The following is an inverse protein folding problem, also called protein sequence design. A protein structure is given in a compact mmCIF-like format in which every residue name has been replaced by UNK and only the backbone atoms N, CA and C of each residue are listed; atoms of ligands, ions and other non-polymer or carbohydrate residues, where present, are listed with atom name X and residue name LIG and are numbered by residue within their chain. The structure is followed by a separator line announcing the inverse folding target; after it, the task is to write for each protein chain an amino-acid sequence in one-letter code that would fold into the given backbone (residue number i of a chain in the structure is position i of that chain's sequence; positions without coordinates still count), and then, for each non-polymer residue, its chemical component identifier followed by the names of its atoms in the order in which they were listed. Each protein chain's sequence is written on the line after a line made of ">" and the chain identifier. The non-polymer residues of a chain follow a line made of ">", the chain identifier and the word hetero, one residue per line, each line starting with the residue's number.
data_IF_983369868587
#
_entry.id   IF_983369868587
#
_cell.length_a   1.000
_cell.length_b   1.000
_cell.length_c   1.000
_cell.angle_alpha   90.00
_cell.angle_beta   90.00
_cell.angle_gamma   90.00
#
_symmetry.space_group_name_H-M   'P 1'
#
loop_
_entity.id
_entity.type
_entity.pdbx_description
1 polymer ?
#
# COMPACT_ATOMS: atom_id res chain seq x y z
N UNK A 1 1.76 14.38 4.90
CA UNK A 1 1.01 14.24 5.93
C UNK A 1 1.25 12.63 6.46
N UNK A 2 2.08 12.24 7.32
CA UNK A 2 2.54 11.01 7.40
C UNK A 2 1.26 9.80 8.05
N UNK A 3 1.00 8.50 7.07
CA UNK A 3 -0.35 7.82 7.68
C UNK A 3 0.13 7.12 9.00
N UNK A 4 -0.70 7.11 9.99
CA UNK A 4 -0.23 6.09 10.99
C UNK A 4 -1.45 5.13 10.70
N UNK A 5 -1.21 3.85 11.49
CA UNK A 5 -1.97 2.83 11.33
C UNK A 5 -2.16 2.18 13.21
N UNK A 6 -3.04 2.55 13.84
CA UNK A 6 -3.32 2.46 15.44
C UNK A 6 -4.16 0.78 15.53
N UNK A 7 -3.88 0.34 16.55
CA UNK A 7 -4.68 -1.26 16.80
C UNK A 7 -5.75 -0.88 18.11
N UNK A 8 -6.49 -0.38 18.08
CA UNK A 8 -7.69 -0.15 19.57
C UNK A 8 -8.56 -1.61 19.54
N UNK A 9 -7.40 -2.00 20.80
CA UNK A 9 -8.01 -3.32 21.29
C UNK A 9 -9.20 -3.05 22.06
N UNK A 10 -10.10 -3.36 21.58
CA UNK A 10 -11.42 -3.48 22.31
C UNK A 10 -12.25 -4.65 23.01
N UNK A 11 -10.80 -4.56 23.86
CA UNK A 11 -10.72 -6.24 24.51
C UNK A 11 -11.73 -7.06 25.46
N UNK A 12 -11.99 -5.94 26.60
CA UNK A 12 -12.60 -6.17 27.88
C UNK A 12 -13.52 -6.75 27.66
N UNK A 13 -14.80 -6.76 27.09
CA UNK A 13 -15.70 -7.09 26.46
C UNK A 13 -15.72 -9.12 25.77
N UNK A 14 -14.84 -8.99 25.06
CA UNK A 14 -14.46 -10.56 24.40
C UNK A 14 -13.63 -11.39 25.14
N UNK A 15 -12.27 -10.49 26.44
CA UNK A 15 -12.35 -11.66 27.35
C UNK A 15 -13.21 -11.64 28.74
N UNK A 16 -14.00 -10.76 29.14
CA UNK A 16 -15.03 -11.34 29.94
C UNK A 16 -16.01 -12.61 28.97
N UNK A 17 -16.49 -12.48 27.60
CA UNK A 17 -17.01 -13.50 26.84
C UNK A 17 -16.27 -14.87 27.22
N UNK A 18 -14.44 -14.67 26.85
CA UNK A 18 -14.04 -15.68 26.65
C UNK A 18 -13.88 -16.05 28.12
N UNK A 19 -13.89 -15.53 29.12
CA UNK A 19 -13.68 -15.80 30.76
C UNK A 19 -14.97 -16.57 30.90
N UNK A 20 -16.04 -16.28 30.88
CA UNK A 20 -17.01 -16.93 31.05
C UNK A 20 -17.94 -18.21 30.57
N UNK A 21 -17.06 -18.14 29.02
CA UNK A 21 -17.37 -19.29 28.38
C UNK A 21 -16.66 -20.47 28.64
N UNK A 22 -15.01 -20.31 28.97
CA UNK A 22 -14.19 -20.55 29.51
C UNK A 22 -14.48 -21.40 31.42
N UNK A 23 -15.11 -20.59 32.30
CA UNK A 23 -15.55 -20.95 33.45
C UNK A 23 -17.02 -21.87 33.31
N UNK A 24 -17.63 -21.43 32.42
CA UNK A 24 -19.54 -22.22 32.02
C UNK A 24 -18.80 -23.72 31.83
N UNK A 25 -17.53 -23.91 30.78
CA UNK A 25 -17.46 -25.39 30.53
C UNK A 25 -16.49 -26.05 31.61
N UNK A 26 -15.95 -25.48 32.15
CA UNK A 26 -15.41 -26.22 33.37
C UNK A 26 -16.37 -26.15 34.83
N UNK A 27 -17.54 -25.80 34.72
CA UNK A 27 -18.59 -26.10 35.41
C UNK A 27 -19.67 -27.20 34.86
N UNK A 28 -19.51 -27.37 33.51
CA UNK A 28 -20.62 -28.49 33.15
C UNK A 28 -19.95 -29.90 32.88
N UNK A 29 -18.35 -30.05 33.01
CA UNK A 29 -18.08 -30.93 32.22
C UNK A 29 -16.75 -31.62 33.56
N UNK A 30 -16.80 -32.22 34.52
CA UNK A 30 -15.49 -31.81 36.09
C UNK A 30 -15.21 -32.79 35.49
N UNK A 31 -15.43 -34.36 34.54
CA UNK A 31 -14.94 -35.48 34.38
C UNK A 31 -14.45 -35.44 33.40
N UNK A 32 -13.90 -34.61 32.49
CA UNK A 32 -13.10 -34.73 31.28
C UNK A 32 -11.71 -33.99 31.51
N UNK A 33 -11.18 -34.15 32.75
CA UNK A 33 -10.21 -33.80 33.11
C UNK A 33 -9.19 -34.71 32.99
N UNK A 34 -9.61 -36.03 32.98
CA UNK A 34 -8.43 -36.93 33.38
C UNK A 34 -8.41 -37.62 31.46
N UNK A 35 -8.92 -37.40 30.37
CA UNK A 35 -8.58 -37.48 29.34
C UNK A 35 -6.96 -36.97 28.53
N UNK A 36 -6.04 -37.81 28.21
CA UNK A 36 -4.39 -37.39 28.13
C UNK A 36 -4.74 -36.82 26.38
N UNK A 37 -4.45 -35.31 26.49
CA UNK A 37 -4.74 -34.78 25.55
C UNK A 37 -5.80 -33.94 25.19
N UNK A 38 -6.70 -33.88 26.42
CA UNK A 38 -7.50 -32.43 26.52
C UNK A 38 -7.83 -31.92 28.05
N UNK A 39 -6.38 -31.30 27.82
CA UNK A 39 -5.78 -30.97 29.46
C UNK A 39 -6.29 -29.49 28.83
N UNK A 40 -7.67 -28.70 29.56
CA UNK A 40 -7.60 -27.48 29.12
C UNK A 40 -6.90 -26.10 29.62
N UNK A 41 -6.45 -26.68 30.20
CA UNK A 41 -4.44 -26.00 30.96
C UNK A 41 -3.70 -25.71 29.81
N UNK A 42 -3.66 -26.62 28.93
CA UNK A 42 -2.81 -26.83 27.32
C UNK A 42 -3.11 -26.31 26.10
N UNK A 43 -4.11 -25.77 26.27
CA UNK A 43 -4.30 -24.43 25.25
C UNK A 43 -3.91 -23.09 25.59
N UNK A 44 -2.46 -22.44 24.64
CA UNK A 44 -1.41 -21.73 25.41
C UNK A 44 -2.60 -20.44 25.26
N UNK A 45 -3.72 -20.37 25.13
CA UNK A 45 -4.78 -19.56 25.03
C UNK A 45 -5.11 -19.27 26.65
N UNK A 46 -5.73 -20.53 27.77
CA UNK A 46 -6.06 -20.54 28.81
C UNK A 46 -4.63 -20.16 29.62
N UNK A 47 -3.43 -20.22 29.56
CA UNK A 47 -2.29 -20.10 30.26
C UNK A 47 -1.96 -18.63 30.20
N UNK A 48 -2.29 -17.92 29.18
CA UNK A 48 -2.17 -16.57 28.78
C UNK A 48 -3.20 -15.46 29.54
N UNK A 49 -4.33 -16.10 29.47
CA UNK A 49 -5.85 -15.17 30.06
C UNK A 49 -5.30 -15.01 31.62
N UNK A 50 -5.41 -15.84 32.40
CA UNK A 50 -5.10 -15.05 34.17
C UNK A 50 -3.70 -14.45 33.91
N UNK A 51 -2.94 -14.81 33.44
CA UNK A 51 -1.45 -13.95 32.90
C UNK A 51 -1.93 -12.28 32.66
N UNK A 52 -3.47 -12.06 31.94
CA UNK A 52 -3.63 -10.92 31.93
C UNK A 52 -4.47 -10.40 33.29
N UNK A 53 -3.66 -10.05 34.11
CA UNK A 53 -4.31 -9.28 35.15
C UNK A 53 -4.43 -8.05 34.44
N UNK A 54 -5.97 -7.54 34.70
CA UNK A 54 -6.26 -5.85 34.98
C UNK A 54 -6.77 -6.34 36.17
N UNK A 55 -6.12 -5.17 36.89
CA UNK A 55 -6.42 -4.29 38.09
C UNK A 55 -8.05 -3.74 38.14
N UNK A 56 -8.62 -4.30 39.09
CA UNK A 56 -10.11 -3.59 38.80
C UNK A 56 -9.79 -1.86 38.57
N UNK A 57 -8.54 -1.02 39.54
CA UNK A 57 -8.56 0.29 38.55
C UNK A 57 -7.93 0.03 37.35
N UNK A 58 -7.74 -1.05 36.59
CA UNK A 58 -6.91 -0.81 35.06
C UNK A 58 -8.48 -0.56 34.30
N UNK A 59 -9.63 -1.32 34.70
CA UNK A 59 -10.63 -1.36 33.95
C UNK A 59 -11.33 -0.49 34.55
N UNK A 60 -11.10 0.27 35.36
CA UNK A 60 -12.18 2.08 35.62
C UNK A 60 -11.36 2.66 35.07
N UNK A 61 -9.64 2.78 35.04
CA UNK A 61 -8.71 3.60 34.41
C UNK A 61 -8.97 3.59 32.69
N UNK A 62 -9.45 2.78 31.82
CA UNK A 62 -10.21 2.48 30.45
C UNK A 62 -10.93 3.55 30.40
N UNK A 63 -11.93 4.07 31.56
CA UNK A 63 -13.33 5.06 31.55
C UNK A 63 -12.45 6.31 31.97
N UNK A 64 -11.62 6.66 32.19
CA UNK A 64 -10.69 7.23 32.82
C UNK A 64 -8.70 8.23 31.83
N UNK A 65 -9.24 7.03 30.63
CA UNK A 65 -7.94 6.98 30.21
C UNK A 65 -7.92 8.18 29.13
N UNK A 66 -7.55 9.29 29.55
CA UNK A 66 -7.04 10.37 28.83
C UNK A 66 -6.07 10.35 28.08
N UNK A 67 -5.21 9.63 28.24
CA UNK A 67 -4.20 9.13 27.15
C UNK A 67 -4.59 8.77 25.91
N UNK A 68 -5.53 8.17 25.65
CA UNK A 68 -6.14 7.16 24.59
C UNK A 68 -7.27 8.40 24.03
N UNK A 69 -8.17 9.38 24.86
CA UNK A 69 -9.03 9.85 24.75
C UNK A 69 -8.11 11.37 23.91
N UNK A 70 -7.40 11.81 24.40
CA UNK A 70 -6.05 12.89 24.40
C UNK A 70 -5.51 12.71 22.65
N UNK A 71 -4.90 11.37 22.49
CA UNK A 71 -4.31 11.02 21.39
C UNK A 71 -5.21 10.58 20.18
N UNK A 72 -6.95 10.48 20.29
CA UNK A 72 -7.74 10.20 19.79
C UNK A 72 -8.26 11.89 18.90
N UNK A 73 -8.05 12.52 20.04
CA UNK A 73 -8.51 14.12 20.25
C UNK A 73 -7.55 14.69 19.21
N UNK A 74 -6.35 14.53 19.14
CA UNK A 74 -5.02 14.64 18.54
C UNK A 74 -5.14 14.36 17.02
N UNK A 75 -5.20 13.01 16.91
CA UNK A 75 -5.63 12.76 15.80
C UNK A 75 -6.73 13.31 15.03
N UNK A 76 -7.79 13.47 15.61
CA UNK A 76 -8.90 14.18 15.10
C UNK A 76 -8.97 15.33 14.54
N UNK A 77 -8.20 16.00 15.40
CA UNK A 77 -7.84 17.54 15.10
C UNK A 77 -6.59 17.54 13.92
N UNK A 78 -5.62 16.88 13.68
CA UNK A 78 -4.69 16.80 12.74
C UNK A 78 -3.93 15.67 11.98
N UNK A 79 -5.46 14.95 11.34
CA UNK A 79 -5.23 13.90 10.55
C UNK A 79 -6.41 13.34 10.46
N UNK A 80 -6.66 12.62 9.09
CA UNK A 80 -7.47 12.00 8.63
C UNK A 80 -7.44 10.68 9.27
N UNK A 81 -8.85 9.88 9.73
CA UNK A 81 -9.04 8.82 10.29
C UNK A 81 -9.44 7.71 9.50
N UNK A 82 -9.26 6.65 9.70
CA UNK A 82 -9.93 5.73 9.03
C UNK A 82 -10.18 4.21 10.16
N UNK A 83 -11.64 3.84 10.27
CA UNK A 83 -11.98 2.86 11.41
C UNK A 83 -12.26 1.51 10.68
N UNK A 84 -11.56 0.60 11.30
CA UNK A 84 -11.96 -0.47 10.79
C UNK A 84 -12.03 -1.38 11.99
N UNK A 85 -13.53 -2.42 11.91
CA UNK A 85 -13.67 -3.55 12.78
C UNK A 85 -13.60 -3.22 14.64
N UNK A 86 -13.99 -1.73 14.70
CA UNK A 86 -14.44 -0.84 15.40
C UNK A 86 -15.78 -0.35 15.87
N UNK A 87 -16.31 -1.10 16.90
CA UNK A 87 -17.87 -0.58 17.49
C UNK A 87 -18.20 0.65 18.14
N UNK A 88 -17.95 1.78 16.93
CA UNK A 88 -18.51 2.91 17.23
C UNK A 88 -19.83 3.30 18.43
N UNK A 89 -20.07 2.51 19.36
CA UNK A 89 -20.88 2.23 20.34
C UNK A 89 -19.98 2.26 21.76
N UNK A 90 -19.04 2.36 21.64
CA UNK A 90 -17.92 3.14 22.81
C UNK A 90 -18.23 4.02 23.35
N UNK A 91 -18.50 3.98 24.56
CA UNK A 91 -18.96 5.33 24.53
C UNK A 91 -18.46 6.92 24.36
N UNK A 92 -16.72 6.10 25.40
CA UNK A 92 -16.02 6.91 25.47
C UNK A 92 -15.72 7.97 24.36
N UNK A 93 -15.06 6.79 23.58
CA UNK A 93 -14.22 7.65 22.49
C UNK A 93 -16.04 8.18 21.28
N UNK A 94 -16.79 7.26 21.34
CA UNK A 94 -18.10 8.34 20.47
C UNK A 94 -18.21 9.77 21.27
N UNK A 95 -17.98 9.91 22.26
CA UNK A 95 -18.31 11.24 23.25
C UNK A 95 -17.17 12.04 22.58
N UNK A 96 -16.07 11.83 22.72
CA UNK A 96 -14.94 12.13 21.98
C UNK A 96 -14.90 12.56 20.82
N UNK A 97 -14.80 11.79 19.63
CA UNK A 97 -15.33 12.26 18.39
C UNK A 97 -16.70 13.12 18.52
N UNK A 98 -17.60 13.09 19.03
CA UNK A 98 -18.92 14.28 19.40
C UNK A 98 -18.21 15.40 19.87
N UNK A 99 -17.62 15.84 20.93
CA UNK A 99 -16.97 17.11 21.68
C UNK A 99 -16.00 17.20 20.42
N UNK A 100 -15.01 16.93 20.15
CA UNK A 100 -13.88 17.29 18.91
C UNK A 100 -14.59 17.53 17.50
N UNK A 101 -15.97 17.35 17.00
CA UNK A 101 -16.02 17.84 15.96
C UNK A 101 -17.46 19.09 16.15
N UNK A 102 -18.15 18.77 17.39
CA UNK A 102 -18.84 20.18 18.06
C UNK A 102 -17.62 21.63 18.35
N UNK A 103 -16.46 21.08 19.05
CA UNK A 103 -15.37 22.24 18.84
C UNK A 103 -14.98 22.90 17.16
N UNK A 104 -14.61 21.83 16.69
CA UNK A 104 -14.01 22.04 15.33
C UNK A 104 -15.68 23.13 14.52
N UNK A 105 -16.54 22.52 14.86
CA UNK A 105 -17.68 23.28 14.11
C UNK A 105 -18.07 24.66 14.51
N UNK A 106 -17.54 25.34 15.90
CA UNK A 106 -17.83 26.42 16.55
C UNK A 106 -16.38 27.15 16.62
N UNK A 107 -14.96 27.04 16.20
CA UNK A 107 -14.32 27.56 15.57
C UNK A 107 -14.20 27.84 14.79
N UNK A 108 -14.89 27.23 13.58
CA UNK A 108 -15.55 27.37 12.35
C UNK A 108 -16.06 28.78 11.88
N UNK A 109 -17.50 28.42 12.96
CA UNK A 109 -18.62 29.35 12.96
C UNK A 109 -17.77 30.63 13.65
N UNK A 110 -16.75 30.76 14.56
CA UNK A 110 -16.66 32.02 14.65
C UNK A 110 -15.40 32.37 13.97
N UNK A 111 -14.35 31.41 13.23
CA UNK A 111 -13.31 31.73 11.89
C UNK A 111 -14.40 32.56 10.71
N UNK A 112 -15.47 32.35 10.78
CA UNK A 112 -15.87 32.94 9.44
C UNK A 112 -17.09 34.48 9.87
N UNK A 113 -15.96 35.51 9.47
CA UNK A 113 -16.69 36.54 9.30
C UNK A 113 -17.33 36.90 8.33
N UNK A 114 -18.35 37.56 7.87
CA UNK A 114 -18.72 37.91 6.53
C UNK A 114 -18.61 38.40 5.35
N UNK A 115 -16.80 38.74 5.46
CA UNK A 115 -16.78 39.27 4.48
C UNK A 115 -15.87 37.92 3.18
N UNK A 116 -16.34 38.28 2.14
CA UNK A 116 -16.23 37.77 0.62
C UNK A 116 -16.13 36.33 0.57
N UNK A 117 -16.98 35.79 -0.17
CA UNK A 117 -17.49 34.58 -1.07
C UNK A 117 -16.17 34.24 -1.89
N UNK A 118 -15.01 34.85 -1.87
CA UNK A 118 -14.19 34.22 -2.96
C UNK A 118 -12.57 34.08 -2.96
N UNK A 119 -12.77 32.74 -2.21
CA UNK A 119 -11.60 31.64 -2.08
C UNK A 119 -11.90 30.56 -2.12
N UNK A 120 -12.10 29.55 -3.66
CA UNK A 120 -11.13 28.32 -3.86
C UNK A 120 -10.61 27.62 -2.76
N UNK A 121 -11.61 27.77 -1.90
CA UNK A 121 -10.91 26.96 -0.62
C UNK A 121 -11.28 25.44 -1.40
N UNK A 122 -10.24 24.49 -1.38
CA UNK A 122 -10.61 23.03 -2.20
C UNK A 122 -11.40 22.54 -1.14
N UNK A 123 -12.67 21.86 -1.70
CA UNK A 123 -13.39 21.12 -0.77
C UNK A 123 -13.09 20.78 0.45
N UNK A 124 -13.61 21.54 1.53
CA UNK A 124 -13.11 20.52 2.61
C UNK A 124 -13.42 19.06 2.93
N UNK A 125 -12.42 18.05 3.03
CA UNK A 125 -12.16 16.41 3.03
C UNK A 125 -12.46 16.09 4.45
N UNK A 126 -13.75 15.58 4.75
CA UNK A 126 -14.22 15.22 5.69
C UNK A 126 -13.06 14.12 6.69
N UNK A 127 -13.13 14.28 8.19
CA UNK A 127 -11.34 14.34 8.73
C UNK A 127 -11.67 12.21 8.92
N UNK A 128 -13.16 11.78 8.94
CA UNK A 128 -13.15 10.41 9.30
C UNK A 128 -13.91 9.54 8.13
N UNK A 129 -13.01 7.90 8.07
CA UNK A 129 -13.86 7.29 7.52
C UNK A 129 -14.15 5.61 8.38
N UNK A 130 -15.21 5.24 7.92
CA UNK A 130 -15.23 3.61 8.59
C UNK A 130 -15.64 2.59 7.43
N UNK A 131 -14.71 1.62 7.90
CA UNK A 131 -15.39 0.76 6.75
C UNK A 131 -16.43 -0.60 7.88
N UNK A 132 -17.22 -0.61 7.02
CA UNK A 132 -18.66 -1.07 8.07
C UNK A 132 -18.91 -2.50 6.65
N UNK A 133 -19.90 -3.46 7.28
CA UNK A 133 -20.47 -4.48 6.34
C UNK A 133 -21.35 -4.09 5.78
N UNK A 134 -21.53 -4.80 4.33
CA UNK A 134 -22.63 -4.46 3.55
C UNK A 134 -23.76 -4.95 3.82
N UNK A 135 -25.10 -4.29 3.92
CA UNK A 135 -26.32 -4.26 4.98
C UNK A 135 -26.06 -3.79 6.20
N UNK A 136 -25.16 -3.90 6.96
CA UNK A 136 -25.19 -3.54 8.05
C UNK A 136 -24.86 -1.96 8.49
N UNK A 137 -25.65 -1.08 8.85
CA UNK A 137 -25.49 0.49 9.27
C UNK A 137 -25.24 0.61 10.44
N UNK A 138 -23.80 0.14 10.91
CA UNK A 138 -24.06 0.93 12.48
C UNK A 138 -23.98 2.17 12.46
N UNK A 139 -24.90 2.48 13.48
CA UNK A 139 -25.77 3.91 13.74
C UNK A 139 -24.73 4.92 14.28
N UNK A 140 -24.17 4.25 15.10
CA UNK A 140 -23.31 5.22 16.11
C UNK A 140 -21.78 5.70 15.01
N UNK A 141 -21.39 4.61 13.82
CA UNK A 141 -20.70 5.07 13.37
C UNK A 141 -20.90 6.74 12.20
N UNK A 142 -22.40 6.90 11.65
CA UNK A 142 -23.11 7.08 11.16
C UNK A 142 -23.65 8.57 11.60
N UNK A 143 -23.76 8.52 12.98
CA UNK A 143 -23.16 10.08 13.49
C UNK A 143 -22.31 10.53 13.92
N UNK A 144 -21.13 9.54 13.74
CA UNK A 144 -19.55 10.39 13.55
C UNK A 144 -19.54 10.78 12.40
N UNK A 145 -19.34 10.32 11.40
CA UNK A 145 -19.75 11.00 9.78
C UNK A 145 -20.64 12.55 9.50
N UNK A 146 -21.91 12.33 10.50
CA UNK A 146 -22.61 13.80 10.63
C UNK A 146 -21.79 14.49 11.49
N UNK A 147 -21.34 13.90 12.10
CA UNK A 147 -20.56 14.83 13.25
C UNK A 147 -19.54 15.59 12.10
N UNK A 148 -18.66 15.30 12.15
CA UNK A 148 -17.49 15.16 10.97
C UNK A 148 -17.94 16.57 9.94
N UNK A 149 -19.03 15.84 9.26
CA UNK A 149 -19.16 16.42 7.91
C UNK A 149 -19.74 17.63 8.29
N UNK A 150 -20.48 18.12 9.54
CA UNK A 150 -20.61 19.35 10.43
C UNK A 150 -19.76 20.39 10.71
N UNK A 151 -18.64 19.29 10.93
CA UNK A 151 -17.37 20.30 11.82
C UNK A 151 -16.51 20.79 10.21
N UNK A 152 -16.83 20.05 9.29
CA UNK A 152 -16.21 21.13 8.25
C UNK A 152 -16.96 22.04 7.30
N UNK A 153 -18.34 21.83 7.36
CA UNK A 153 -19.35 22.51 6.80
C UNK A 153 -19.96 22.16 5.20
N UNK A 154 -20.06 20.66 5.11
CA UNK A 154 -20.36 19.90 4.22
C UNK A 154 -22.09 20.08 4.56
N UNK A 155 -22.46 20.07 3.60
CA UNK A 155 -24.43 19.72 3.45
C UNK A 155 -24.46 18.46 4.37
N UNK A 156 -26.33 18.51 4.74
CA UNK A 156 -26.22 17.28 5.32
C UNK A 156 -26.66 16.17 4.66
N UNK A 157 -25.79 15.48 5.42
CA UNK A 157 -25.64 14.12 4.19
C UNK A 157 -26.89 13.02 4.73
N UNK A 158 -27.68 12.15 4.33
CA UNK A 158 -28.94 11.53 4.46
C UNK A 158 -28.35 10.64 5.91
N UNK A 159 -29.49 10.52 6.66
CA UNK A 159 -29.60 9.98 8.14
C UNK A 159 -29.15 8.39 7.29
N UNK A 160 -29.20 7.93 6.20
CA UNK A 160 -28.72 6.37 6.34
C UNK A 160 -27.81 5.97 5.46
N UNK A 161 -27.16 7.16 5.02
CA UNK A 161 -26.32 7.06 4.15
C UNK A 161 -25.26 8.25 3.97
N UNK A 162 -23.66 7.86 4.14
CA UNK A 162 -22.54 8.60 4.35
C UNK A 162 -20.99 8.47 3.16
N UNK A 163 -21.12 9.05 2.26
CA UNK A 163 -19.66 8.40 1.27
C UNK A 163 -18.55 8.24 1.75
N UNK A 164 -18.12 8.34 2.83
CA UNK A 164 -16.96 7.86 3.80
C UNK A 164 -17.40 6.46 4.61
N UNK A 165 -18.79 5.92 4.48
CA UNK A 165 -18.58 4.63 5.37
C UNK A 165 -18.61 4.11 3.92
N UNK A 166 -17.47 3.24 3.83
CA UNK A 166 -16.88 2.35 2.76
C UNK A 166 -17.56 0.68 3.46
N UNK A 167 -17.98 0.15 2.62
CA UNK A 167 -18.95 -0.78 2.67
C UNK A 167 -18.01 -2.34 2.33
N UNK A 168 -17.83 -3.02 2.88
CA UNK A 168 -17.52 -4.15 2.29
C UNK A 168 -17.78 -5.86 2.68
N UNK A 169 -17.56 -6.88 2.03
CA UNK A 169 -18.14 -7.95 2.34
C UNK A 169 -17.40 -8.66 2.92
N UNK A 170 -17.98 -9.89 3.75
CA UNK A 170 -17.47 -10.68 4.58
C UNK A 170 -16.44 -11.90 3.37
N UNK A 171 -15.54 -12.51 3.99
CA UNK A 171 -14.26 -13.55 3.08
C UNK A 171 -15.34 -14.64 2.88
N UNK A 172 -16.47 -14.67 4.10
CA UNK A 172 -17.39 -16.59 3.71
C UNK A 172 -18.02 -16.17 2.27
N UNK A 173 -18.15 -14.46 1.81
CA UNK A 173 -19.02 -14.23 0.90
C UNK A 173 -18.28 -14.25 -0.95
N UNK A 174 -17.60 -15.25 -0.95
CA UNK A 174 -16.52 -14.98 -2.37
C UNK A 174 -16.50 -14.04 -3.60
N UNK A 175 -17.98 -14.59 -3.33
CA UNK A 175 -18.63 -13.77 -5.19
C UNK A 175 -19.08 -12.33 -5.09
N UNK A 176 -18.80 -12.22 -3.63
CA UNK A 176 -18.88 -10.22 -3.44
C UNK A 176 -17.51 -9.82 -3.73
N UNK A 177 -17.41 -8.36 -3.93
CA UNK A 177 -16.69 -7.37 -3.58
C UNK A 177 -16.89 -6.08 -3.57
N UNK A 178 -16.34 -5.49 -2.98
CA UNK A 178 -14.90 -5.50 -2.14
C UNK A 178 -14.91 -6.66 -1.19
N UNK A 179 -14.26 -7.32 0.03
CA UNK A 179 -13.79 -7.57 0.71
C UNK A 179 -12.79 -7.04 1.95
N UNK A 180 -12.74 -6.61 2.57
CA UNK A 180 -11.95 -5.62 3.62
C UNK A 180 -10.51 -5.54 3.59
N UNK A 181 -10.27 -7.33 3.31
CA UNK A 181 -8.68 -7.01 2.50
C UNK A 181 -8.45 -6.53 1.57
N UNK A 182 -9.31 -6.30 0.60
CA UNK A 182 -9.24 -5.60 -0.62
C UNK A 182 -8.99 -4.25 -0.72
N UNK A 183 -10.00 -3.68 0.03
CA UNK A 183 -10.07 -2.46 0.03
C UNK A 183 -9.52 -1.43 1.18
N UNK A 184 -8.85 -2.30 1.96
CA UNK A 184 -7.63 -1.97 2.93
C UNK A 184 -6.33 -2.05 1.71
N UNK A 185 -5.96 -3.04 0.77
CA UNK A 185 -5.06 -2.93 -0.27
C UNK A 185 -4.85 -1.88 -0.80
N UNK A 186 -6.33 -1.66 -1.52
CA UNK A 186 -6.68 -0.27 -2.47
C UNK A 186 -6.40 0.79 -1.84
N UNK A 187 -6.49 0.93 -0.54
CA UNK A 187 -6.44 2.09 0.67
C UNK A 187 -4.75 2.53 0.68
N UNK A 188 -3.68 1.15 0.96
CA UNK A 188 -2.74 0.72 0.66
C UNK A 188 -1.85 2.10 -0.89
N UNK A 189 -2.45 1.04 -1.69
CA UNK A 189 -1.83 1.41 -2.77
C UNK A 189 -2.31 3.02 -3.33
N UNK A 190 -3.50 3.28 -2.81
CA UNK A 190 -3.34 5.19 -3.36
C UNK A 190 -2.32 6.17 -2.31
N UNK A 191 -1.99 5.42 -1.47
CA UNK A 191 -1.37 5.83 -0.34
C UNK A 191 -0.15 5.97 -0.70
N UNK A 192 0.31 4.95 -1.22
CA UNK A 192 1.60 4.85 -1.86
C UNK A 192 1.95 6.07 -3.13
N UNK A 193 0.97 5.70 -3.86
CA UNK A 193 0.63 6.83 -5.35
C UNK A 193 0.71 8.02 -5.11
N UNK A 194 0.13 8.48 -4.05
CA UNK A 194 -0.24 9.74 -3.82
C UNK A 194 1.47 10.26 -3.06
N UNK A 195 2.02 9.36 -2.01
CA UNK A 195 3.58 9.65 -1.89
C UNK A 195 4.61 9.81 -2.89
N UNK A 196 4.58 8.67 -4.06
CA UNK A 196 4.94 8.51 -5.26
C UNK A 196 5.04 9.81 -5.91
N UNK A 197 3.81 9.96 -6.24
CA UNK A 197 3.47 11.29 -7.00
C UNK A 197 4.44 12.63 -6.33
N UNK A 198 3.98 13.11 -4.62
CA UNK A 198 4.88 13.74 -3.69
C UNK A 198 6.23 13.84 -4.66
N UNK A 199 6.94 12.55 -4.69
CA UNK A 199 8.04 12.14 -4.78
C UNK A 199 9.04 12.63 -6.14
N UNK A 200 7.99 12.63 -6.75
CA UNK A 200 8.42 13.07 -8.75
C UNK A 200 8.10 14.10 -8.86
N UNK A 201 7.30 14.92 -7.97
CA UNK A 201 7.05 16.29 -8.08
C UNK A 201 8.60 17.02 -7.35
N UNK A 202 8.72 16.44 -6.14
CA UNK A 202 9.90 17.47 -5.78
C UNK A 202 11.56 16.95 -5.75
N UNK A 203 11.12 15.54 -5.98
CA UNK A 203 12.75 14.94 -5.92
C UNK A 203 13.45 14.67 -7.44
N UNK A 204 12.75 14.17 -8.23
CA UNK A 204 13.24 13.60 -9.52
C UNK A 204 14.20 14.35 -10.16
N UNK A 205 14.17 15.67 -10.13
CA UNK A 205 15.05 16.37 -10.85
C UNK A 205 16.03 16.18 -9.83
N UNK A 206 16.67 16.19 -9.13
CA UNK A 206 17.35 16.10 -7.97
C UNK A 206 18.38 15.14 -8.39
N UNK A 207 17.36 13.59 -8.25
CA UNK A 207 17.88 12.52 -8.59
C UNK A 207 18.28 11.93 -9.46
N UNK A 208 18.04 12.47 -10.94
CA UNK A 208 18.61 12.58 -12.32
C UNK A 208 19.81 13.35 -12.12
N UNK A 209 19.81 14.36 -11.87
CA UNK A 209 21.33 15.31 -11.84
C UNK A 209 22.27 14.45 -11.11
N UNK A 210 22.15 13.19 -9.81
CA UNK A 210 22.62 13.02 -9.32
C UNK A 210 23.32 11.75 -10.28
N UNK A 211 21.97 10.84 -10.98
CA UNK A 211 22.76 10.05 -11.85
C UNK A 211 23.44 10.35 -12.90
N UNK A 212 22.81 11.51 -13.46
CA UNK A 212 23.84 11.84 -14.87
C UNK A 212 24.58 12.82 -14.66
N UNK A 213 24.98 13.10 -13.52
CA UNK A 213 25.93 14.28 -13.64
C UNK A 213 25.57 15.73 -14.11
N UNK A 214 24.38 15.38 -15.01
CA UNK A 214 24.22 17.05 -15.80
C UNK A 214 22.53 16.74 -15.53
N UNK A 215 21.92 17.93 -15.89
CA UNK A 215 20.59 18.39 -15.64
C UNK A 215 19.76 18.02 -16.81
N UNK A 216 18.89 17.31 -16.79
CA UNK A 216 18.07 16.84 -17.49
C UNK A 216 16.95 17.96 -18.04
N UNK A 217 16.98 17.87 -19.53
CA UNK A 217 15.51 18.53 -20.13
C UNK A 217 14.26 18.61 -18.89
N UNK A 218 13.75 20.07 -19.20
CA UNK A 218 12.83 20.01 -18.30
C UNK A 218 11.48 19.52 -18.98
N UNK A 219 11.77 19.27 -20.16
CA UNK A 219 10.19 18.59 -21.13
C UNK A 219 10.26 16.98 -20.67
N UNK A 220 11.55 16.67 -20.51
CA UNK A 220 11.13 14.89 -20.12
C UNK A 220 10.88 15.27 -19.00
N UNK A 221 11.33 16.29 -17.71
CA UNK A 221 10.65 15.40 -16.50
C UNK A 221 9.24 15.60 -16.65
N UNK A 222 8.47 16.49 -17.32
CA UNK A 222 7.15 17.24 -17.13
C UNK A 222 6.48 16.11 -17.95
N UNK A 223 7.04 15.37 -19.00
CA UNK A 223 6.55 14.60 -19.44
C UNK A 223 6.26 13.35 -18.62
N UNK A 224 7.19 12.80 -17.89
CA UNK A 224 7.20 11.97 -16.83
C UNK A 224 6.09 12.31 -15.99
N UNK A 225 6.31 13.23 -15.02
CA UNK A 225 5.08 13.63 -14.35
C UNK A 225 3.74 13.55 -15.18
N UNK A 226 3.39 14.12 -16.26
CA UNK A 226 2.26 13.86 -16.58
C UNK A 226 1.97 12.40 -17.23
N UNK A 227 2.85 11.19 -17.51
CA UNK A 227 2.12 10.50 -17.56
C UNK A 227 2.18 9.57 -16.52
N UNK A 228 2.80 9.80 -15.45
CA UNK A 228 2.35 9.44 -14.16
C UNK A 228 1.18 9.59 -13.67
N UNK A 229 0.65 11.03 -13.68
CA UNK A 229 -0.47 11.44 -12.93
C UNK A 229 -1.49 10.36 -14.25
N UNK A 230 -2.08 10.51 -15.48
CA UNK A 230 -2.08 9.65 -16.30
C UNK A 230 -2.40 8.29 -16.15
N UNK A 231 -1.30 7.88 -15.47
CA UNK A 231 -1.23 6.37 -15.05
C UNK A 231 -2.78 6.42 -14.01
N UNK A 232 -2.00 7.17 -12.71
CA UNK A 232 -2.48 6.97 -11.58
C UNK A 232 -4.48 7.30 -11.64
N UNK A 233 -4.62 8.12 -12.97
CA UNK A 233 -5.92 8.44 -13.50
C UNK A 233 -7.10 7.27 -13.92
N UNK A 234 -6.16 6.77 -14.54
CA UNK A 234 -6.49 5.55 -15.49
C UNK A 234 -6.34 4.45 -14.12
N UNK A 235 -5.73 3.81 -12.94
CA UNK A 235 -6.09 2.91 -12.19
C UNK A 235 -7.51 3.14 -11.74
N UNK A 236 -7.42 4.44 -10.92
CA UNK A 236 -8.62 4.96 -10.25
C UNK A 236 -10.14 5.30 -11.49
N UNK A 237 -10.03 5.40 -12.89
CA UNK A 237 -10.92 4.84 -13.45
C UNK A 237 -11.42 3.57 -13.46
N UNK A 238 -10.34 2.57 -13.69
CA UNK A 238 -10.42 1.47 -13.76
C UNK A 238 -11.17 1.24 -12.48
N UNK A 239 -10.70 1.20 -11.17
CA UNK A 239 -11.32 0.87 -10.04
C UNK A 239 -12.77 1.02 -9.89
N UNK A 240 -12.98 2.51 -10.40
CA UNK A 240 -14.72 2.43 -10.53
C UNK A 240 -15.66 1.76 -10.95
N UNK A 241 -14.97 0.93 -11.83
CA UNK A 241 -15.86 0.55 -12.80
C UNK A 241 -16.04 -1.31 -11.74
N UNK A 242 -14.94 -1.73 -11.02
CA UNK A 242 -15.05 -3.04 -10.24
C UNK A 242 -16.39 -2.65 -9.70
N UNK A 243 -16.83 -4.02 -9.74
CA UNK A 243 -17.99 -4.64 -9.24
C UNK A 243 -18.23 -6.07 -9.03
N UNK A 244 -19.35 -6.92 -8.43
CA UNK A 244 -18.92 -8.09 -8.07
C UNK A 244 -18.21 -9.35 -9.17
N UNK A 245 -17.73 -8.89 -10.60
CA UNK A 245 -17.51 -9.89 -11.30
C UNK A 245 -16.00 -10.39 -10.88
N UNK A 246 -15.57 -11.72 -11.15
CA UNK A 246 -14.62 -12.51 -10.90
C UNK A 246 -13.47 -11.84 -11.40
N UNK A 247 -13.14 -11.03 -13.00
CA UNK A 247 -12.32 -10.36 -13.35
C UNK A 247 -11.52 -9.16 -12.56
N UNK A 248 -12.34 -8.28 -11.51
CA UNK A 248 -12.42 -7.32 -11.47
C UNK A 248 -11.26 -7.50 -10.00
N UNK A 249 -11.67 -8.26 -8.96
CA UNK A 249 -10.43 -8.94 -8.30
C UNK A 249 -8.93 -9.16 -9.07
N UNK A 250 -8.74 -9.90 -10.10
CA UNK A 250 -7.97 -9.62 -10.86
C UNK A 250 -7.32 -8.59 -11.13
N UNK A 251 -8.30 -7.13 -11.76
CA UNK A 251 -7.78 -6.16 -12.17
C UNK A 251 -7.45 -5.38 -10.56
N UNK A 252 -7.69 -5.87 -9.67
CA UNK A 252 -7.62 -4.83 -8.35
C UNK A 252 -5.77 -5.41 -8.19
N UNK A 253 -5.79 -7.06 -7.91
CA UNK A 253 -4.50 -7.22 -7.80
C UNK A 253 -3.71 -6.58 -9.07
N UNK A 254 -4.01 -6.79 -10.40
CA UNK A 254 -2.46 -6.71 -11.34
C UNK A 254 -2.27 -4.77 -11.00
N UNK A 255 -3.33 -3.88 -10.41
CA UNK A 255 -3.59 -2.73 -10.40
C UNK A 255 -1.95 -2.92 -8.98
N UNK A 256 -2.98 -3.06 -7.70
CA UNK A 256 -2.50 -3.12 -6.53
C UNK A 256 -1.04 -3.65 -6.04
N UNK A 257 -0.39 -4.73 -7.29
CA UNK A 257 0.45 -5.42 -6.77
C UNK A 257 1.99 -5.29 -7.55
N UNK A 258 1.52 -3.41 -8.46
CA UNK A 258 2.64 -2.41 -8.33
C UNK A 258 3.11 -1.56 -6.82
N UNK A 259 2.10 -1.45 -6.43
CA UNK A 259 2.68 -0.95 -5.17
C UNK A 259 2.77 -1.96 -3.93
N UNK A 260 2.09 -2.94 -3.81
CA UNK A 260 2.42 -3.89 -2.95
C UNK A 260 3.75 -4.70 -3.06
N UNK A 261 3.71 -5.02 -4.17
CA UNK A 261 5.41 -5.81 -4.42
C UNK A 261 6.31 -5.45 -5.04
N UNK A 262 6.06 -4.78 -6.24
CA UNK A 262 6.80 -4.44 -6.99
C UNK A 262 7.67 -3.01 -6.81
N UNK A 263 7.13 -1.91 -6.08
CA UNK A 263 7.48 -1.02 -5.31
C UNK A 263 8.13 -1.66 -4.09
N UNK A 264 7.76 -1.99 -3.15
CA UNK A 264 8.45 -2.19 -2.03
C UNK A 264 9.04 -3.39 -1.82
N UNK A 265 9.61 -4.00 -3.04
CA UNK A 265 10.57 -4.87 -3.00
C UNK A 265 11.78 -4.27 -4.01
N UNK A 266 11.36 -3.17 -4.58
CA UNK A 266 12.20 -2.26 -5.35
C UNK A 266 13.46 -1.72 -4.82
N UNK A 267 12.45 -0.71 -3.57
CA UNK A 267 13.14 -0.13 -2.24
C UNK A 267 13.80 -1.60 -1.67
N UNK A 268 13.27 -2.18 -1.15
CA UNK A 268 14.10 -3.07 -0.33
C UNK A 268 15.52 -3.77 -0.96
N UNK A 269 15.62 -3.70 -2.30
CA UNK A 269 16.50 -3.77 -3.38
C UNK A 269 17.40 -2.92 -3.05
N UNK A 270 16.93 -1.64 -3.40
CA UNK A 270 18.07 -0.49 -3.10
C UNK A 270 18.46 -0.40 -1.91
N UNK A 271 17.63 -0.54 -0.97
CA UNK A 271 18.16 -0.52 0.51
C UNK A 271 19.43 -1.70 0.70
N UNK A 272 19.36 -2.92 0.32
CA UNK A 272 19.98 -4.24 0.16
C UNK A 272 21.71 -3.77 -0.07
N UNK A 273 21.42 -3.06 -1.32
CA UNK A 273 22.79 -2.95 -1.63
C UNK A 273 23.47 -2.02 -1.34
N UNK A 274 22.62 -0.48 -0.84
CA UNK A 274 23.49 0.48 0.24
C UNK A 274 23.73 -0.07 1.12
N UNK A 275 23.30 -0.87 1.97
CA UNK A 275 23.77 -1.57 3.28
C UNK A 275 24.98 -2.55 2.81
N UNK A 276 24.48 -2.89 1.89
CA UNK A 276 26.38 -3.99 0.96
C UNK A 276 27.30 -2.99 1.02
N UNK A 277 27.24 -2.06 0.48
CA UNK A 277 27.97 -0.63 0.52
C UNK A 277 28.83 -0.55 1.66
N UNK A 278 27.90 0.15 2.60
CA UNK A 278 28.51 0.18 3.90
C UNK A 278 29.41 -0.73 4.74
N UNK A 279 28.92 -1.92 4.49
CA UNK A 279 29.27 -3.31 5.15
C UNK A 279 30.96 -3.63 4.53
N UNK A 280 31.08 -3.03 3.15
CA UNK A 280 32.20 -3.55 2.73
C UNK A 280 33.68 -2.62 3.25
N UNK A 281 33.14 -1.42 4.39
CA UNK A 281 34.07 -0.70 4.87
C UNK A 281 34.35 -1.26 6.14
N UNK A 282 33.34 -2.02 6.54
CA UNK A 282 33.78 -2.17 8.19
C UNK A 282 32.88 -4.24 8.22
N UNK A 283 33.72 -4.95 8.62
CA UNK A 283 33.64 -6.65 8.63
C UNK A 283 32.70 -6.90 9.53
N UNK A 284 31.41 -6.86 9.05
CA UNK A 284 30.39 -6.95 9.95
C UNK A 284 29.47 -8.21 8.96
N UNK A 285 29.28 -9.04 9.54
CA UNK A 285 28.46 -10.14 9.32
C UNK A 285 27.00 -9.44 8.93
N UNK A 286 26.82 -9.71 7.62
CA UNK A 286 25.43 -9.55 6.84
C UNK A 286 24.12 -9.86 7.23
N UNK A 287 24.29 -11.50 7.87
CA UNK A 287 23.27 -11.65 8.10
C UNK A 287 22.24 -10.94 9.25
N UNK A 288 22.39 -10.54 10.44
CA UNK A 288 21.59 -9.77 11.11
C UNK A 288 21.03 -8.21 10.70
N UNK A 289 21.21 -7.74 9.99
CA UNK A 289 21.53 -6.63 9.21
C UNK A 289 19.92 -7.00 7.90
N UNK A 290 20.02 -8.04 7.60
CA UNK A 290 18.76 -8.45 6.57
C UNK A 290 17.70 -8.36 7.03
N UNK A 291 17.53 -9.02 8.56
CA UNK A 291 16.26 -9.01 9.05
C UNK A 291 15.43 -7.82 9.29
N UNK A 292 16.05 -6.36 9.27
CA UNK A 292 15.55 -5.02 9.12
C UNK A 292 15.05 -4.13 8.43
N UNK A 293 15.29 -5.05 7.07
CA UNK A 293 14.79 -4.54 5.74
C UNK A 293 13.52 -5.22 4.87
N UNK A 294 13.08 -6.14 5.37
CA UNK A 294 11.90 -6.40 5.10
C UNK A 294 11.01 -5.44 4.54
N UNK A 295 11.06 -4.09 5.32
CA UNK A 295 9.88 -3.25 4.06
C UNK A 295 11.10 -1.62 4.92
N UNK A 296 10.80 -1.10 3.76
CA UNK A 296 11.27 0.17 3.52
C UNK A 296 10.55 1.22 2.94
N UNK A 297 10.29 2.17 4.25
CA UNK A 297 8.76 3.40 3.40
C UNK A 297 9.08 4.35 2.75
N UNK A 298 8.13 4.38 1.69
CA UNK A 298 8.70 5.16 0.76
C UNK A 298 8.91 6.80 0.68
N UNK A 299 8.25 6.65 2.32
CA UNK A 299 8.57 8.63 2.40
C UNK A 299 10.04 8.64 3.44
N UNK A 300 10.35 7.56 3.47
CA UNK A 300 12.28 7.74 3.80
C UNK A 300 13.33 7.86 3.00
N UNK A 301 13.02 7.57 1.68
CA UNK A 301 14.04 7.64 0.23
C UNK A 301 13.17 8.07 -1.00
N UNK A 302 12.65 9.52 -0.47
CA UNK A 302 12.09 9.75 -2.00
C UNK A 302 12.50 10.53 -3.07
N UNK A 303 14.08 10.13 -3.06
CA UNK A 303 14.82 10.39 -4.32
C UNK A 303 14.72 8.84 -4.66
N UNK A 304 14.90 7.51 -4.24
CA UNK A 304 14.36 6.40 -4.42
C UNK A 304 13.35 5.92 -5.27
N UNK A 305 12.08 6.74 -4.47
CA UNK A 305 10.70 6.36 -4.75
C UNK A 305 10.71 6.95 -5.98
N UNK A 306 10.97 8.24 -6.09
CA UNK A 306 10.68 8.84 -7.33
C UNK A 306 11.51 8.15 -8.71
N UNK A 307 12.96 7.74 -8.52
CA UNK A 307 13.62 6.78 -9.70
C UNK A 307 13.01 5.68 -9.93
N UNK A 308 12.06 5.19 -8.69
CA UNK A 308 11.22 3.55 -8.64
C UNK A 308 10.10 3.88 -9.81
N UNK A 309 9.74 4.80 -9.62
CA UNK A 309 8.60 5.05 -10.75
C UNK A 309 9.06 5.18 -12.01
N UNK A 310 10.18 5.91 -12.43
CA UNK A 310 10.87 6.38 -14.02
C UNK A 310 11.01 4.56 -14.09
N UNK A 311 11.26 3.63 -13.56
CA UNK A 311 11.74 2.26 -13.75
C UNK A 311 10.23 1.57 -13.69
N UNK A 312 9.34 1.95 -12.74
CA UNK A 312 7.99 1.10 -13.66
C UNK A 312 7.28 1.60 -14.83
N UNK A 313 7.33 2.91 -15.27
CA UNK A 313 6.44 4.11 -16.56
C UNK A 313 7.67 3.10 -17.52
N UNK A 314 9.34 3.03 -17.74
CA UNK A 314 9.98 2.35 -18.35
C UNK A 314 9.90 1.05 -18.69
N UNK A 315 9.37 0.20 -17.45
CA UNK A 315 9.00 -1.07 -17.72
C UNK A 315 7.83 -1.40 -18.62
N UNK A 316 7.12 -0.89 -18.20
CA UNK A 316 5.16 -1.36 -18.82
C UNK A 316 5.23 -0.21 -20.05
N UNK A 317 6.02 0.35 -20.76
CA UNK A 317 6.14 1.10 -21.74
C UNK A 317 7.20 0.09 -22.36
N UNK A 318 8.13 -0.56 -22.07
CA UNK A 318 9.00 -1.62 -22.80
C UNK A 318 8.39 -2.54 -23.05
N UNK A 319 7.88 -3.16 -22.23
CA UNK A 319 6.90 -4.59 -22.42
C UNK A 319 5.78 -4.48 -23.84
N UNK A 320 5.10 -3.13 -23.38
CA UNK A 320 3.67 -2.80 -24.07
C UNK A 320 4.40 -2.30 -25.71
N UNK A 321 5.68 -1.97 -26.21
CA UNK A 321 6.27 -1.97 -27.08
C UNK A 321 6.71 -3.33 -27.54
N UNK A 322 6.97 -4.08 -26.96
CA UNK A 322 7.35 -5.56 -27.31
C UNK A 322 6.32 -6.36 -27.71
N UNK A 323 5.52 -6.09 -26.82
CA UNK A 323 3.43 -6.43 -27.03
C UNK A 323 2.77 -6.21 -28.18
N UNK A 324 3.27 -5.06 -29.12
CA UNK A 324 2.65 -4.18 -29.79
C UNK A 324 1.88 -3.24 -29.39
N UNK A 325 1.54 -3.26 -27.86
CA UNK A 325 0.44 -2.28 -27.57
C UNK A 325 0.83 -1.28 -26.83
N UNK A 326 1.89 -0.32 -27.37
CA UNK A 326 2.57 1.03 -26.84
C UNK A 326 1.94 1.67 -26.21
N UNK A 327 0.33 2.42 -27.30
CA UNK A 327 -0.66 3.05 -26.50
C UNK A 327 -1.35 2.88 -25.44
N UNK A 328 -1.35 1.19 -24.97
CA UNK A 328 -2.16 0.81 -24.02
C UNK A 328 -1.34 0.56 -22.35
N UNK A 329 -0.24 0.80 -22.53
CA UNK A 329 0.64 0.77 -21.58
C UNK A 329 0.32 0.83 -19.85
N UNK A 330 -0.50 2.37 -19.81
CA UNK A 330 -1.37 2.43 -18.38
C UNK A 330 -2.69 1.64 -18.34
N UNK A 331 -3.03 0.88 -19.29
CA UNK A 331 -4.19 -0.14 -18.51
C UNK A 331 -3.71 -1.09 -18.12
N UNK A 332 -2.08 -1.86 -18.07
CA UNK A 332 -1.70 -2.85 -18.02
C UNK A 332 -2.47 -4.22 -18.22
N UNK A 333 -1.92 -4.15 -19.89
CA UNK A 333 -2.85 -5.23 -20.89
C UNK A 333 -2.52 -6.50 -20.37
N UNK A 334 -3.71 -7.34 -20.50
CA UNK A 334 -2.92 -8.85 -20.65
C UNK A 334 -2.26 -9.11 -21.30
N UNK A 335 -1.05 -9.73 -21.03
CA UNK A 335 -0.65 -10.41 -19.84
C UNK A 335 0.35 -10.27 -18.82
N UNK A 336 0.18 -8.38 -18.97
CA UNK A 336 1.52 -8.04 -17.75
C UNK A 336 1.37 -8.44 -16.57
N UNK A 337 1.67 -8.77 -15.27
CA UNK A 337 1.66 -9.10 -14.32
C UNK A 337 2.53 -8.99 -13.33
N UNK A 338 2.24 -8.44 -12.47
CA UNK A 338 3.57 -8.42 -11.40
C UNK A 338 3.46 -9.73 -10.12
N UNK A 339 3.97 -10.33 -9.78
CA UNK A 339 4.31 -11.82 -9.13
C UNK A 339 4.94 -11.09 -7.54
N UNK A 340 3.56 -11.68 -6.34
CA UNK A 340 4.41 -12.10 -5.46
C UNK A 340 5.64 -12.87 -5.29
N UNK A 341 6.93 -11.97 -4.80
CA UNK A 341 8.29 -12.87 -4.45
C UNK A 341 8.87 -12.41 -3.55
N UNK A 342 9.63 -12.61 -3.40
CA UNK A 342 10.97 -12.74 -2.82
C UNK A 342 11.81 -11.55 -3.15
N UNK A 343 11.57 -10.75 -4.30
CA UNK A 343 12.39 -9.61 -5.12
C UNK A 343 11.50 -8.97 -5.72
N UNK A 344 11.39 -8.02 -6.60
CA UNK A 344 10.61 -7.64 -7.96
C UNK A 344 10.65 -8.21 -8.61
N UNK A 345 9.56 -9.07 -9.09
CA UNK A 345 9.19 -9.97 -10.37
C UNK A 345 7.69 -9.48 -11.10
N UNK A 346 8.33 -9.50 -12.44
CA UNK A 346 7.23 -9.50 -13.42
C UNK A 346 7.38 -10.06 -14.39
N UNK A 347 6.10 -10.85 -14.58
CA UNK A 347 5.71 -12.07 -16.02
C UNK A 347 4.70 -11.00 -16.65
N UNK A 348 5.19 -11.54 -18.26
CA UNK A 348 4.60 -11.23 -19.11
C UNK A 348 5.11 -11.88 -20.59
N UNK A 349 4.15 -11.94 -21.49
CA UNK A 349 3.78 -12.80 -22.87
C UNK A 349 3.67 -12.00 -23.99
N UNK A 350 3.73 -12.17 -25.38
CA UNK A 350 3.06 -12.04 -26.56
C UNK A 350 1.92 -12.28 -25.86
N UNK A 351 0.63 -11.13 -26.38
CA UNK A 351 -0.35 -11.50 -26.43
C UNK A 351 -1.32 -12.26 -26.06
N UNK A 352 -1.03 -13.61 -26.72
CA UNK A 352 -1.73 -14.97 -26.72
C UNK A 352 -1.70 -15.35 -25.52
N UNK A 353 -2.53 -15.84 -24.72
CA UNK A 353 -2.65 -16.50 -23.09
C UNK A 353 -2.11 -17.79 -23.18
N UNK A 354 -2.05 -18.30 -24.20
CA UNK A 354 -1.28 -20.05 -24.36
C UNK A 354 0.04 -19.81 -24.54
N UNK A 355 0.82 -18.34 -24.85
CA UNK A 355 2.73 -18.22 -25.19
C UNK A 355 2.49 -18.62 -23.52
N UNK A 356 3.58 -19.45 -23.70
CA UNK A 356 4.56 -19.51 -22.52
C UNK A 356 5.80 -17.71 -21.58
N UNK A 357 4.92 -17.44 -20.72
CA UNK A 357 5.27 -16.38 -19.76
C UNK A 357 6.96 -16.40 -19.87
N UNK A 358 7.39 -15.27 -20.09
CA UNK A 358 8.91 -14.73 -19.46
C UNK A 358 8.59 -14.11 -18.04
N UNK A 359 9.52 -14.46 -17.64
CA UNK A 359 9.81 -13.96 -16.02
C UNK A 359 11.00 -12.98 -16.17
N UNK A 360 11.03 -11.19 -15.56
CA UNK A 360 12.18 -10.73 -15.20
C UNK A 360 11.79 -10.51 -13.66
N UNK A 361 12.99 -10.34 -12.94
CA UNK A 361 13.71 -10.16 -11.60
C UNK A 361 14.31 -9.12 -11.23
N UNK A 362 14.01 -8.26 -10.39
CA UNK A 362 15.37 -7.23 -10.39
C UNK A 362 16.02 -7.84 -9.06
N UNK A 363 17.04 -8.00 -8.84
CA UNK A 363 18.00 -8.23 -7.50
C UNK A 363 19.37 -7.33 -7.00
N UNK A 364 19.66 -7.37 -6.35
CA UNK A 364 21.36 -7.09 -5.63
C UNK A 364 22.05 -8.00 -5.80
N UNK A 365 23.39 -7.86 -6.50
CA UNK A 365 24.17 -8.72 -6.59
C UNK A 365 24.46 -9.26 -5.07
N UNK A 366 25.03 -10.67 -5.39
CA UNK A 366 25.71 -11.01 -3.75
C UNK A 366 24.47 -10.97 -2.35
N UNK A 367 23.51 -11.15 -2.86
CA UNK A 367 22.32 -11.24 -1.47
C UNK A 367 22.67 -12.71 -1.88
N UNK A 368 23.41 -13.05 -0.88
CA UNK A 368 23.50 -14.38 -0.03
C UNK A 368 22.51 -15.68 -0.16
N UNK A 369 21.32 -14.65 -0.59
CA UNK A 369 20.42 -16.11 -0.64
C UNK A 369 21.16 -17.22 -1.55
N UNK A 370 22.03 -17.69 -1.66
CA UNK A 370 22.22 -19.08 -1.79
C UNK A 370 20.98 -19.98 -1.40
N UNK A 371 20.58 -20.75 -2.76
CA UNK A 371 19.52 -22.03 -2.73
C UNK A 371 18.37 -21.59 -2.35
N UNK A 372 17.57 -20.47 -2.01
CA UNK A 372 16.22 -20.61 -2.24
C UNK A 372 16.14 -19.39 -3.86
N UNK A 373 16.37 -21.18 -4.49
CA UNK A 373 15.25 -19.98 -5.92
C UNK A 373 13.94 -19.75 -4.89
N UNK A 374 13.53 -18.57 -5.15
CA UNK A 374 12.21 -18.61 -5.12
C UNK A 374 11.34 -18.88 -6.00
N UNK A 375 10.90 -20.16 -5.59
CA UNK A 375 10.16 -21.23 -7.00
C UNK A 375 9.08 -20.13 -7.09
N UNK A 376 9.35 -19.54 -7.79
CA UNK A 376 8.12 -18.51 -8.61
C UNK A 376 7.23 -20.11 -8.98
N UNK A 377 6.48 -20.49 -8.71
CA UNK A 377 5.32 -21.52 -9.23
C UNK A 377 4.89 -21.54 -10.72
N UNK A 378 5.46 -21.91 -11.74
CA UNK A 378 5.00 -21.44 -13.34
C UNK A 378 5.77 -22.16 -14.27
N UNK A 379 5.84 -22.65 -15.49
CA UNK A 379 6.26 -23.03 -16.48
C UNK A 379 6.86 -21.96 -17.40
N UNK A 380 7.76 -21.16 -17.02
CA UNK A 380 8.36 -20.01 -17.82
C UNK A 380 9.20 -20.28 -19.28
N UNK A 381 8.73 -19.44 -20.41
CA UNK A 381 9.64 -19.80 -21.54
C UNK A 381 11.14 -19.27 -21.28
N UNK A 382 11.30 -18.30 -20.11
CA UNK A 382 12.87 -17.48 -19.71
C UNK A 382 12.73 -16.64 -18.57
N UNK A 383 13.67 -16.98 -17.89
CA UNK A 383 13.71 -16.32 -16.62
C UNK A 383 14.68 -15.54 -17.21
N UNK A 384 14.66 -14.32 -16.57
CA UNK A 384 15.66 -12.94 -16.85
C UNK A 384 15.57 -12.41 -15.31
N UNK A 385 17.43 -11.90 -14.87
CA UNK A 385 17.00 -11.14 -13.69
C UNK A 385 18.43 -10.07 -13.80
N UNK A 386 17.74 -9.03 -13.49
CA UNK A 386 18.62 -8.05 -14.00
C UNK A 386 18.90 -7.69 -12.05
N UNK A 387 20.41 -6.98 -12.67
CA UNK A 387 21.42 -7.33 -11.15
C UNK A 387 21.89 -6.01 -10.57
N UNK A 388 21.57 -5.39 -9.78
CA UNK A 388 21.93 -4.45 -9.34
C UNK A 388 22.88 -4.21 -8.48
N UNK A 389 24.39 -3.28 -8.86
CA UNK A 389 24.92 -3.15 -8.65
C UNK A 389 25.47 -2.56 -7.79
N UNK A 390 26.05 -2.51 -6.38
CA UNK A 390 25.90 -1.40 -4.90
C UNK A 390 26.96 0.04 -5.64
N UNK A 391 27.76 -0.28 -6.20
CA UNK A 391 28.68 1.03 -6.99
C UNK A 391 27.52 1.99 -8.02
N UNK A 392 26.19 1.87 -8.40
CA UNK A 392 25.75 2.30 -9.18
C UNK A 392 24.09 2.43 -8.37
N UNK A 393 24.18 2.66 -7.39
CA UNK A 393 22.58 3.22 -6.98
C UNK A 393 22.04 4.67 -6.85
N UNK A 394 20.54 5.12 -7.29
CA UNK A 394 19.74 4.02 -7.47
C UNK A 394 19.45 3.19 -8.90
N UNK A 395 20.57 3.46 -9.91
CA UNK A 395 20.36 2.80 -11.00
C UNK A 395 21.79 2.51 -11.69
N UNK A 396 22.82 1.71 -12.33
CA UNK A 396 23.56 1.91 -13.41
C UNK A 396 23.26 3.13 -14.81
N UNK A 397 24.43 4.05 -14.18
CA UNK A 397 25.01 4.88 -16.19
C UNK A 397 24.51 4.15 -17.29
N UNK A 398 25.11 2.94 -17.35
CA UNK A 398 25.04 2.71 -18.54
C UNK A 398 24.42 1.59 -18.61
N UNK A 399 24.36 1.06 -19.91
CA UNK A 399 24.09 -0.10 -20.38
C UNK A 399 25.04 -1.51 -19.63
N UNK A 400 24.32 -2.43 -18.92
CA UNK A 400 24.88 -3.55 -18.58
C UNK A 400 24.80 -4.85 -18.92
N UNK A 401 25.29 -5.42 -19.54
CA UNK A 401 25.33 -7.00 -20.32
C UNK A 401 23.64 -7.05 -20.56
N UNK A 402 22.51 -7.86 -19.22
CA UNK A 402 21.62 -8.20 -20.24
C UNK A 402 20.25 -6.90 -19.03
N UNK A 403 20.86 -5.53 -18.58
CA UNK A 403 20.14 -5.04 -18.24
C UNK A 403 20.43 -3.18 -18.66
N UNK A 404 19.51 -2.63 -19.07
CA UNK A 404 19.22 -1.24 -19.46
C UNK A 404 19.77 -0.54 -18.31
N UNK A 405 20.45 0.59 -18.72
CA UNK A 405 21.23 1.33 -17.89
C UNK A 405 20.12 3.10 -17.45
N UNK A 406 20.55 3.59 -16.86
CA UNK A 406 19.40 4.80 -16.22
C UNK A 406 19.15 5.87 -17.23
N UNK A 407 20.45 5.92 -18.58
CA UNK A 407 19.61 7.05 -19.20
C UNK A 407 18.44 6.19 -20.25
N UNK A 408 18.85 4.70 -20.39
CA UNK A 408 17.87 4.01 -21.51
C UNK A 408 16.26 4.26 -20.57
N UNK A 409 16.61 3.73 -19.18
CA UNK A 409 14.95 3.82 -18.59
C UNK A 409 14.21 5.05 -18.90
N UNK A 410 15.75 5.93 -18.40
CA UNK A 410 14.95 7.37 -18.44
C UNK A 410 14.26 7.94 -19.89
N UNK A 411 14.89 7.49 -21.25
CA UNK A 411 14.82 7.50 -22.26
C UNK A 411 13.12 7.15 -22.57
N UNK A 412 12.81 5.41 -22.20
CA UNK A 412 11.92 4.84 -22.12
C UNK A 412 10.66 5.32 -21.41
N UNK A 413 11.05 6.08 -20.31
CA UNK A 413 9.94 6.82 -19.74
C UNK A 413 9.54 8.30 -20.22
N UNK A 414 10.06 8.81 -20.54
CA UNK A 414 9.86 10.66 -20.86
C UNK A 414 9.53 10.55 -22.05
N UNK A 415 9.37 9.19 -23.14
CA UNK A 415 8.61 9.28 -24.77
C UNK A 415 7.12 9.18 -24.33
N UNK A 416 6.27 10.14 -25.18
CA UNK A 416 5.28 10.24 -25.44
C UNK A 416 4.68 9.07 -26.68
N UNK A 417 5.28 8.84 -27.10
CA UNK A 417 5.37 8.43 -28.52
C UNK A 417 6.20 7.26 -29.02
N UNK A 418 5.80 6.25 -29.77
CA UNK A 418 6.26 4.93 -30.16
C UNK A 418 7.35 5.24 -31.45
N UNK A 419 6.98 6.47 -32.35
CA UNK A 419 7.70 6.78 -33.14
C UNK A 419 8.92 7.26 -33.36
N UNK A 420 9.16 7.86 -31.69
CA UNK A 420 10.54 8.34 -31.80
C UNK A 420 11.33 7.63 -31.14
N UNK A 421 10.84 6.44 -30.76
CA UNK A 421 12.25 4.98 -30.57
C UNK A 421 12.67 4.56 -31.76
N UNK A 422 14.08 4.99 -31.48
CA UNK A 422 15.13 4.78 -32.26
C UNK A 422 15.05 3.05 -32.63
N UNK A 423 15.34 2.70 -33.72
CA UNK A 423 15.50 1.27 -34.43
C UNK A 423 16.12 0.34 -33.04
N UNK A 424 17.23 1.04 -33.07
CA UNK A 424 18.54 0.65 -31.97
C UNK A 424 18.10 0.63 -30.68
N UNK A 425 16.80 1.39 -30.11
CA UNK A 425 16.33 1.36 -28.52
C UNK A 425 15.67 -0.21 -29.18
N UNK A 426 14.92 -0.36 -30.31
CA UNK A 426 14.00 -1.54 -30.33
C UNK A 426 14.79 -2.93 -30.00
N UNK A 427 16.20 -2.80 -31.06
CA UNK A 427 16.98 -3.50 -31.28
C UNK A 427 17.38 -4.42 -29.67
N UNK A 428 17.58 -2.99 -28.41
CA UNK A 428 18.25 -3.33 -27.37
C UNK A 428 16.91 -4.44 -26.44
N UNK A 429 15.53 -3.68 -26.70
CA UNK A 429 14.86 -4.57 -26.10
C UNK A 429 14.37 -6.03 -25.83
N UNK A 430 14.97 -6.30 -27.13
CA UNK A 430 14.99 -8.04 -27.78
C UNK A 430 16.07 -8.61 -26.38
N UNK A 431 16.95 -7.52 -26.29
CA UNK A 431 18.16 -8.27 -25.93
C UNK A 431 17.63 -8.42 -23.92
N UNK A 432 17.20 -6.86 -23.65
CA UNK A 432 16.91 -6.71 -22.31
C UNK A 432 15.55 -7.56 -21.94
N UNK A 433 14.47 -7.68 -22.57
CA UNK A 433 13.43 -8.56 -22.03
C UNK A 433 13.52 -10.09 -22.70
N UNK A 434 14.67 -10.41 -23.77
CA UNK A 434 15.14 -12.06 -23.72
C UNK A 434 14.37 -12.64 -25.14
N UNK A 435 13.93 -11.62 -26.23
CA UNK A 435 13.75 -11.99 -27.76
C UNK A 435 13.84 -11.45 -28.60
N UNK A 436 14.19 -11.60 -29.99
CA UNK A 436 14.28 -10.71 -31.18
C UNK A 436 12.30 -10.76 -31.56
N UNK A 437 12.08 -9.42 -31.73
CA UNK A 437 10.31 -9.39 -32.31
C UNK A 437 10.84 -10.00 -33.74
#
# INVERSE_FOLDING_TARGET
>A
RTAVITKIHGCVRRYRKAKKKHCYNLAQNPQDSNKPGNNPENSDWAKYLPSMVFTFREIQNWREDAWSRDYVRTLLRTRTIVFCGYSAADPVLHDTFRSVYEEMEKQRKKSIPDTKKNKQFSEPKIPAFFFGLTQKKEFHCMEILRAASKAIGSKAHKITNHDNYLQFYKNEEKDKFPNLDELMLWLYHLTCRNIQAQCVENNLHQTTMHLFGHPCPLTELENIKGEFRLLLDKEKECAREWGDEPGNRQSLYRVTNWSEYFHTGLLREFAMAEAQMLVQGLRSTTRDKVSRFWYYPLSERPAWTSWAVVVEIALRKMVSMWQGCFNNWKENPNPLEIIPADAPALKFSQGNPFNTPILLKLRTRGSNKVNSSSNIPGAFRKKRTWYLNQKTLPWPQEDYRDMPGAKTLWIWAAKKDPGNISREDIEKLDHYLGEKI
#
